data_IF_985429200102
#
_entry.id   IF_985429200102
#
_cell.length_a   1.000
_cell.length_b   1.000
_cell.length_c   1.000
_cell.angle_alpha   90.00
_cell.angle_beta   90.00
_cell.angle_gamma   90.00
#
_symmetry.space_group_name_H-M   'P 1'
#
loop_
_entity.id
_entity.type
_entity.pdbx_description
1 polymer ?
#
# COMPACT_ATOMS: atom_id res chain seq x y z
N UNK A 1 21.72 -5.91 60.28
CA UNK A 1 22.01 -4.71 59.61
C UNK A 1 20.92 -4.23 58.48
N UNK A 2 20.21 -3.83 58.52
CA UNK A 2 19.27 -3.48 56.90
C UNK A 2 19.42 -2.55 56.49
N UNK A 3 19.95 -2.30 55.74
CA UNK A 3 20.40 -0.69 54.68
C UNK A 3 18.81 -0.70 54.55
N UNK A 4 18.57 0.58 55.01
CA UNK A 4 17.05 1.28 54.04
C UNK A 4 17.46 1.82 53.09
N UNK A 5 17.54 1.70 52.22
CA UNK A 5 17.83 3.28 51.00
C UNK A 5 16.58 3.73 50.45
N UNK A 6 16.88 4.78 51.11
CA UNK A 6 15.78 5.61 50.78
C UNK A 6 15.76 6.23 49.61
N UNK A 7 14.85 5.77 48.14
CA UNK A 7 14.59 6.40 47.29
C UNK A 7 14.01 7.87 47.36
N UNK A 8 14.61 8.52 46.99
CA UNK A 8 14.34 10.01 46.89
C UNK A 8 13.73 10.32 45.76
N UNK A 9 12.41 10.12 45.54
CA UNK A 9 11.22 10.30 44.12
C UNK A 9 11.75 11.87 43.96
N UNK A 10 12.59 12.41 42.85
CA UNK A 10 13.08 13.83 42.54
C UNK A 10 11.33 13.91 41.85
N UNK A 11 10.44 14.85 42.72
CA UNK A 11 9.27 15.46 41.30
C UNK A 11 10.13 16.06 40.39
N UNK A 12 9.56 15.58 39.25
CA UNK A 12 9.85 16.74 38.35
C UNK A 12 9.27 18.57 38.55
N UNK A 13 10.00 19.14 38.11
CA UNK A 13 9.69 20.97 38.49
C UNK A 13 8.15 20.55 37.67
N UNK A 14 7.19 21.07 38.45
CA UNK A 14 5.93 21.50 37.94
C UNK A 14 5.80 22.30 37.00
N UNK A 15 5.69 22.37 35.85
CA UNK A 15 5.88 23.29 34.73
C UNK A 15 4.10 24.03 35.02
N UNK A 16 4.28 25.15 34.80
CA UNK A 16 3.00 26.13 34.92
C UNK A 16 2.60 25.83 33.89
N UNK A 17 1.12 25.97 33.70
CA UNK A 17 0.29 25.90 32.48
C UNK A 17 0.24 26.71 32.09
N UNK A 18 0.33 26.81 30.36
CA UNK A 18 0.34 28.07 29.30
C UNK A 18 -1.15 28.18 29.70
N UNK A 19 -0.64 30.30 29.47
CA UNK A 19 -2.17 30.83 29.79
C UNK A 19 -2.88 30.42 28.58
N UNK A 20 -2.79 30.03 27.11
CA UNK A 20 -3.61 29.30 26.66
C UNK A 20 -3.14 27.81 26.08
N UNK A 21 -4.19 27.05 26.35
CA UNK A 21 -3.62 25.70 25.95
C UNK A 21 -4.98 25.18 24.87
N UNK A 22 -3.99 24.35 24.39
CA UNK A 22 -4.67 23.49 23.11
C UNK A 22 -4.58 21.67 23.82
N UNK A 23 -5.68 20.96 23.28
CA UNK A 23 -5.57 19.70 23.82
C UNK A 23 -6.42 18.99 22.93
N UNK A 24 -5.80 18.32 21.93
CA UNK A 24 -4.53 18.03 22.08
C UNK A 24 -3.91 19.46 21.32
N UNK A 25 -2.54 19.37 21.52
CA UNK A 25 -1.56 20.25 21.14
C UNK A 25 -0.74 19.36 19.88
N UNK A 26 -0.45 18.18 20.05
CA UNK A 26 0.49 17.62 19.01
C UNK A 26 -0.81 16.83 18.51
N UNK A 27 -1.14 16.87 17.05
CA UNK A 27 -2.29 15.41 16.39
C UNK A 27 -1.55 15.42 15.31
N UNK A 28 -2.02 13.77 15.01
CA UNK A 28 -1.40 13.03 13.72
C UNK A 28 -2.71 12.61 13.27
N UNK A 29 -2.93 13.12 11.80
CA UNK A 29 -3.74 13.25 10.91
C UNK A 29 -3.56 12.38 9.78
N UNK A 30 -4.14 11.56 9.08
CA UNK A 30 -4.47 11.04 7.73
C UNK A 30 -5.03 11.82 6.67
N UNK A 31 -4.54 11.80 5.77
CA UNK A 31 -5.10 12.60 4.68
C UNK A 31 -6.61 12.37 4.20
N UNK A 32 -7.56 13.30 4.32
CA UNK A 32 -9.20 13.40 3.98
C UNK A 32 -10.00 12.87 5.16
N UNK A 33 -9.10 13.14 6.92
CA UNK A 33 -9.64 13.03 7.54
C UNK A 33 -9.45 14.49 8.70
N UNK A 34 -10.35 14.27 9.78
CA UNK A 34 -10.66 15.66 10.40
C UNK A 34 -10.37 15.25 11.88
N UNK A 35 -10.27 15.93 12.55
CA UNK A 35 -10.44 15.75 14.38
C UNK A 35 -10.70 17.04 15.13
N UNK A 36 -10.95 17.12 15.94
CA UNK A 36 -11.17 18.33 17.32
C UNK A 36 -9.91 18.47 17.77
N UNK A 37 -9.59 19.39 18.35
CA UNK A 37 -9.06 20.38 19.25
C UNK A 37 -9.56 21.44 20.23
N UNK A 38 -9.51 21.01 21.34
CA UNK A 38 -9.89 22.27 22.36
C UNK A 38 -8.76 23.26 22.97
N UNK A 39 -9.60 24.69 22.71
CA UNK A 39 -8.64 25.61 23.29
C UNK A 39 -9.43 25.77 24.58
N UNK A 40 -8.62 26.34 25.50
CA UNK A 40 -8.79 27.05 26.77
C UNK A 40 -8.11 28.16 27.48
N UNK A 41 -8.41 28.98 28.41
CA UNK A 41 -8.29 29.87 29.47
C UNK A 41 -7.69 29.45 30.79
N UNK A 42 -6.79 29.85 31.01
CA UNK A 42 -6.42 29.32 32.40
C UNK A 42 -6.93 30.51 33.48
N UNK A 43 -6.82 31.64 33.10
CA UNK A 43 -7.28 33.00 34.26
C UNK A 43 -8.67 33.62 33.78
N UNK A 44 -9.48 34.73 33.99
CA UNK A 44 -10.29 35.39 33.96
C UNK A 44 -9.47 36.34 32.59
N UNK A 45 -10.51 37.06 31.40
CA UNK A 45 -10.07 38.42 30.81
C UNK A 45 -10.62 39.49 31.35
N UNK A 46 -9.31 40.12 32.01
CA UNK A 46 -9.57 41.81 32.62
C UNK A 46 -8.91 41.94 32.01
N UNK A 47 -9.66 43.81 31.62
CA UNK A 47 -10.34 44.73 31.06
C UNK A 47 -10.04 46.06 31.78
N UNK A 48 -9.42 47.05 31.04
CA UNK A 48 -9.75 48.61 31.85
C UNK A 48 -11.29 48.73 31.48
N UNK A 49 -11.93 48.21 30.61
CA UNK A 49 -13.56 48.47 30.28
C UNK A 49 -14.06 47.20 30.15
N UNK A 50 -15.25 47.30 30.76
CA UNK A 50 -16.08 45.94 30.19
C UNK A 50 -17.73 46.50 29.81
N UNK A 51 -17.78 45.61 28.41
CA UNK A 51 -17.18 43.77 27.89
C UNK A 51 -16.20 44.43 27.39
N UNK A 52 -15.21 42.94 27.65
CA UNK A 52 -14.42 43.02 26.62
C UNK A 52 -14.22 41.78 25.91
N UNK A 53 -13.59 41.39 24.84
CA UNK A 53 -13.16 40.08 24.52
C UNK A 53 -11.79 39.90 24.64
N UNK A 54 -11.59 38.62 23.87
CA UNK A 54 -10.16 37.61 23.88
C UNK A 54 -10.68 37.15 21.89
N UNK A 55 -9.86 37.52 21.03
CA UNK A 55 -9.97 36.59 19.66
C UNK A 55 -8.65 35.76 19.56
N UNK A 56 -8.89 34.97 19.30
CA UNK A 56 -7.42 33.85 18.55
C UNK A 56 -7.89 33.73 16.92
N UNK A 57 -7.60 34.33 16.40
CA UNK A 57 -7.13 33.72 14.80
C UNK A 57 -6.42 33.04 14.30
N UNK A 58 -6.57 31.65 14.20
CA UNK A 58 -5.91 30.45 13.78
C UNK A 58 -5.27 30.17 12.09
N UNK A 59 -4.43 30.25 11.89
CA UNK A 59 -3.27 30.33 10.65
C UNK A 59 -2.94 29.15 10.49
N UNK A 60 -2.53 28.67 9.02
CA UNK A 60 -1.71 27.66 8.82
C UNK A 60 -0.87 27.84 8.14
N UNK A 61 0.64 27.12 8.37
CA UNK A 61 1.98 27.36 7.65
C UNK A 61 1.69 26.37 6.10
N UNK A 62 0.62 25.95 5.93
CA UNK A 62 0.61 25.30 4.95
C UNK A 62 -0.96 25.04 4.46
N UNK A 63 -2.04 26.26 3.88
CA UNK A 63 -3.16 26.05 3.77
C UNK A 63 -3.64 25.19 2.74
N UNK A 64 -2.78 24.62 2.39
CA UNK A 64 -3.02 23.59 1.01
C UNK A 64 -3.18 22.04 1.58
N UNK A 65 -2.63 21.92 3.09
CA UNK A 65 -2.64 20.71 3.48
C UNK A 65 -3.43 20.33 4.47
N UNK A 66 -3.80 21.81 5.43
CA UNK A 66 -4.37 21.33 6.55
C UNK A 66 -5.42 22.83 7.01
N UNK A 67 -6.53 22.98 6.92
CA UNK A 67 -7.63 23.71 7.23
C UNK A 67 -8.34 23.84 8.85
N UNK A 68 -8.65 24.67 9.36
CA UNK A 68 -9.25 24.72 10.62
C UNK A 68 -10.54 25.29 10.14
N UNK A 69 -11.42 24.59 11.06
CA UNK A 69 -12.87 25.57 10.93
C UNK A 69 -13.73 25.59 13.02
N UNK A 70 -14.16 26.36 13.11
CA UNK A 70 -14.10 28.16 12.93
C UNK A 70 -12.12 28.39 12.47
N UNK A 71 -11.82 29.25 11.67
CA UNK A 71 -10.39 29.78 12.09
C UNK A 71 -10.79 30.66 13.15
N UNK A 72 -11.24 31.50 13.55
CA UNK A 72 -11.20 31.96 14.68
C UNK A 72 -12.61 31.99 15.90
N UNK A 73 -11.71 31.64 16.98
CA UNK A 73 -12.17 31.93 18.55
C UNK A 73 -12.54 33.31 19.27
N UNK A 74 -13.48 33.12 19.72
CA UNK A 74 -13.60 34.72 20.61
C UNK A 74 -14.04 33.69 21.81
N UNK A 75 -13.70 35.00 23.06
CA UNK A 75 -14.31 34.65 24.31
C UNK A 75 -14.74 36.31 24.70
N UNK A 76 -16.03 35.97 25.37
CA UNK A 76 -16.11 37.42 25.80
C UNK A 76 -15.62 37.25 27.41
N UNK A 77 -15.63 38.32 28.28
CA UNK A 77 -15.05 38.71 29.36
C UNK A 77 -16.08 37.50 30.74
N UNK A 78 -17.20 37.19 30.62
CA UNK A 78 -17.92 36.63 31.33
C UNK A 78 -17.99 35.02 30.70
N UNK A 79 -17.43 34.98 29.84
CA UNK A 79 -17.22 33.40 29.34
C UNK A 79 -15.89 32.62 28.86
N UNK A 80 -15.03 33.37 29.82
CA UNK A 80 -13.68 33.00 29.49
C UNK A 80 -13.03 31.53 30.30
N UNK A 81 -13.71 31.16 30.90
CA UNK A 81 -13.82 29.62 31.64
C UNK A 81 -14.53 28.56 30.44
N UNK A 82 -15.15 28.92 29.25
CA UNK A 82 -15.69 28.30 28.18
C UNK A 82 -14.67 27.65 27.48
N UNK A 83 -14.15 26.16 27.22
CA UNK A 83 -13.59 25.77 26.26
C UNK A 83 -13.98 25.93 25.01
N UNK A 84 -13.75 26.32 24.34
CA UNK A 84 -13.92 26.31 22.38
C UNK A 84 -13.19 25.13 21.77
N UNK A 85 -13.92 24.62 20.68
CA UNK A 85 -13.29 24.25 19.75
C UNK A 85 -12.77 23.95 18.55
N UNK A 86 -11.87 23.57 17.55
CA UNK A 86 -11.56 23.73 16.77
C UNK A 86 -11.31 22.35 16.34
N UNK A 87 -11.94 22.17 14.72
CA UNK A 87 -11.94 21.45 13.65
C UNK A 87 -10.85 21.44 12.78
N UNK A 88 -9.75 20.51 12.52
CA UNK A 88 -8.72 20.04 12.30
C UNK A 88 -8.79 19.17 10.82
N UNK A 89 -8.94 20.05 9.85
CA UNK A 89 -8.99 18.95 8.70
C UNK A 89 -7.15 18.79 7.98
N UNK A 90 -7.22 17.42 7.54
CA UNK A 90 -6.31 17.29 6.85
C UNK A 90 -6.53 16.92 4.95
N UNK A 91 -6.03 18.18 4.15
CA UNK A 91 -6.51 18.16 3.04
C UNK A 91 -6.15 16.86 2.40
N UNK A 92 -6.81 16.04 1.74
CA UNK A 92 -6.36 15.24 0.66
C UNK A 92 -5.99 15.53 -0.93
N UNK A 93 -4.93 15.14 -1.48
CA UNK A 93 -4.74 15.11 -2.75
C UNK A 93 -4.45 13.99 -3.69
N UNK A 94 -3.78 13.69 -4.40
CA UNK A 94 -3.60 12.84 -5.78
C UNK A 94 -2.26 12.45 -5.66
N UNK A 95 -1.24 12.80 -4.76
CA UNK A 95 0.10 13.33 -5.10
C UNK A 95 0.74 13.07 -4.13
N UNK A 96 1.58 11.67 -4.38
CA UNK A 96 2.54 11.57 -2.83
C UNK A 96 3.90 12.69 -2.67
N UNK A 97 3.55 12.89 -1.46
CA UNK A 97 4.58 14.29 -1.34
C UNK A 97 4.95 13.42 0.84
N UNK A 98 4.51 12.33 0.59
CA UNK A 98 5.39 11.99 1.80
C UNK A 98 4.51 12.60 3.36
N UNK A 99 4.45 12.16 4.70
CA UNK A 99 4.06 12.59 5.93
C UNK A 99 4.80 14.15 5.89
N UNK A 100 3.95 15.16 6.03
CA UNK A 100 4.30 16.41 6.23
C UNK A 100 3.89 17.30 7.67
N UNK A 101 4.76 18.04 8.18
CA UNK A 101 4.36 19.13 9.54
C UNK A 101 4.15 19.96 9.38
N UNK A 102 3.14 20.67 9.71
CA UNK A 102 2.08 21.34 9.68
C UNK A 102 2.05 22.49 11.00
N UNK A 103 2.34 23.62 11.45
CA UNK A 103 2.43 24.44 12.51
C UNK A 103 0.75 25.13 12.20
N UNK A 104 -0.01 24.84 13.01
CA UNK A 104 -1.39 26.09 13.13
C UNK A 104 -0.96 27.17 14.33
N UNK A 105 -0.85 28.68 14.01
CA UNK A 105 -0.45 29.40 15.12
C UNK A 105 -1.68 30.37 15.05
N UNK A 106 -2.30 31.09 16.28
CA UNK A 106 -2.90 31.90 16.74
C UNK A 106 -2.08 33.20 17.54
N UNK A 107 -2.06 34.09 17.42
CA UNK A 107 -1.85 35.75 18.72
C UNK A 107 -2.71 35.94 19.10
N UNK A 108 -3.07 35.78 20.47
CA UNK A 108 -4.10 36.24 20.76
C UNK A 108 -4.25 38.24 21.21
N UNK A 109 -5.39 38.87 20.38
CA UNK A 109 -5.99 39.93 20.48
C UNK A 109 -6.86 40.20 21.41
N UNK A 110 -6.79 40.91 22.67
CA UNK A 110 -7.19 41.12 23.78
C UNK A 110 -6.73 43.02 24.33
N UNK A 111 -7.76 43.63 24.72
CA UNK A 111 -7.52 44.49 26.12
C UNK A 111 -6.86 44.29 27.42
N UNK A 112 -7.11 42.62 27.75
CA UNK A 112 -6.52 42.05 28.97
C UNK A 112 -4.80 42.18 28.61
N UNK A 113 -4.07 42.72 29.55
CA UNK A 113 -2.75 42.68 29.83
C UNK A 113 -2.43 41.43 29.89
N UNK A 114 -3.20 40.43 30.60
CA UNK A 114 -3.06 39.08 31.15
C UNK A 114 -2.64 38.28 29.58
N UNK A 115 -3.43 38.22 28.60
CA UNK A 115 -3.33 37.51 27.29
C UNK A 115 -2.96 38.38 26.22
N UNK A 116 -3.24 39.68 26.30
CA UNK A 116 -2.53 40.51 24.74
C UNK A 116 -1.32 39.86 24.40
N UNK A 117 -0.75 39.95 23.29
CA UNK A 117 0.36 38.97 22.72
C UNK A 117 0.42 37.64 23.16
N UNK A 118 -0.31 36.84 23.97
CA UNK A 118 0.27 35.66 24.10
C UNK A 118 0.10 34.45 22.91
N UNK A 119 0.67 33.77 22.52
CA UNK A 119 0.80 32.87 21.41
C UNK A 119 0.29 31.33 21.65
N UNK A 120 -0.47 31.13 20.62
CA UNK A 120 -1.10 29.54 20.77
C UNK A 120 -0.52 28.97 19.60
N UNK A 121 -0.07 27.18 19.75
CA UNK A 121 0.68 27.06 18.37
C UNK A 121 0.39 25.48 18.66
N UNK A 122 0.09 24.99 17.90
CA UNK A 122 -0.68 23.31 17.61
C UNK A 122 0.38 22.56 16.16
N UNK A 123 0.81 21.53 16.73
CA UNK A 123 1.67 21.02 15.76
C UNK A 123 0.72 19.76 15.10
N UNK A 124 0.25 19.73 13.64
CA UNK A 124 -0.41 18.55 12.99
C UNK A 124 0.76 17.95 11.96
N UNK A 125 0.64 16.63 11.99
CA UNK A 125 1.39 15.79 11.39
C UNK A 125 0.20 14.72 10.17
N UNK A 126 0.35 15.10 8.93
CA UNK A 126 -0.25 14.93 8.24
C UNK A 126 0.22 13.67 7.27
N UNK A 127 -0.55 12.29 7.81
CA UNK A 127 -0.26 11.27 7.26
C UNK A 127 -0.75 10.82 5.56
N UNK A 128 0.47 10.75 4.22
CA UNK A 128 0.36 10.42 3.31
C UNK A 128 -0.22 8.93 3.06
N UNK A 129 -1.27 9.43 1.84
CA UNK A 129 -2.24 8.12 1.81
C UNK A 129 -2.05 7.70 0.04
N UNK A 130 -1.73 8.48 -0.60
CA UNK A 130 -1.02 7.87 -1.86
C UNK A 130 0.18 7.41 -2.39
N UNK A 131 0.27 6.15 -3.07
CA UNK A 131 1.17 5.81 -3.71
C UNK A 131 2.39 6.11 -3.98
N UNK A 132 3.68 5.64 -3.61
CA UNK A 132 4.53 6.55 -3.86
C UNK A 132 4.78 5.76 -5.52
N UNK A 133 5.89 6.40 -6.18
CA UNK A 133 6.39 6.54 -7.26
C UNK A 133 6.90 5.03 -7.19
N UNK A 134 7.69 4.25 -6.05
CA UNK A 134 8.16 3.59 -6.53
C UNK A 134 7.20 2.20 -5.82
N UNK A 135 5.83 2.19 -5.50
CA UNK A 135 4.82 1.16 -5.52
C UNK A 135 4.14 1.37 -6.37
N UNK A 136 4.04 2.40 -7.19
CA UNK A 136 3.82 2.14 -9.03
C UNK A 136 4.21 1.22 -9.51
N UNK A 137 5.70 1.56 -9.43
CA UNK A 137 6.52 1.29 -10.58
C UNK A 137 7.24 -0.28 -10.22
N UNK A 138 6.81 -0.66 -9.15
CA UNK A 138 6.79 -2.53 -8.95
C UNK A 138 5.46 -3.05 -9.01
N UNK A 139 4.37 -2.22 -8.67
CA UNK A 139 3.22 -2.74 -9.23
C UNK A 139 3.12 -2.83 -10.68
N UNK A 140 3.66 -2.08 -11.49
CA UNK A 140 3.58 -2.15 -13.16
C UNK A 140 4.78 -3.34 -13.21
N UNK A 141 5.58 -3.23 -12.63
CA UNK A 141 6.91 -4.71 -12.88
C UNK A 141 6.47 -6.17 -12.72
N UNK A 142 5.34 -6.29 -11.70
CA UNK A 142 5.08 -7.24 -11.04
C UNK A 142 3.49 -7.79 -12.72
N UNK A 143 2.62 -6.68 -13.30
CA UNK A 143 1.88 -7.01 -13.81
C UNK A 143 2.92 -7.20 -15.23
N UNK A 144 3.73 -6.84 -15.74
CA UNK A 144 4.85 -6.98 -17.12
C UNK A 144 5.16 -8.50 -16.61
N UNK A 145 5.80 -8.80 -15.68
CA UNK A 145 6.48 -10.24 -15.18
C UNK A 145 5.41 -11.09 -15.54
N UNK A 146 3.94 -10.85 -14.84
CA UNK A 146 2.63 -11.87 -15.36
C UNK A 146 2.60 -12.43 -16.37
N UNK A 147 2.60 -10.99 -17.45
CA UNK A 147 2.25 -11.28 -18.70
C UNK A 147 3.16 -11.96 -19.80
N UNK A 148 4.45 -11.45 -18.96
CA UNK A 148 5.69 -12.59 -19.74
C UNK A 148 5.57 -14.05 -19.90
N UNK A 149 5.54 -14.30 -18.59
CA UNK A 149 5.14 -15.19 -17.68
C UNK A 149 3.95 -16.31 -18.74
N UNK A 150 2.51 -15.57 -18.56
CA UNK A 150 1.44 -15.77 -19.44
C UNK A 150 1.92 -16.31 -20.83
N UNK A 151 2.76 -15.30 -21.75
CA UNK A 151 3.35 -15.01 -22.93
C UNK A 151 3.79 -16.99 -22.93
N UNK A 152 4.80 -16.46 -22.06
CA UNK A 152 5.71 -18.03 -22.49
C UNK A 152 4.84 -19.71 -21.83
N UNK A 153 4.20 -19.28 -21.00
CA UNK A 153 2.97 -20.75 -20.64
C UNK A 153 2.45 -20.81 -21.62
N UNK A 154 1.68 -20.01 -22.54
CA UNK A 154 0.42 -20.26 -23.89
C UNK A 154 1.85 -20.71 -24.81
N UNK A 155 2.80 -19.93 -24.99
CA UNK A 155 4.08 -21.00 -26.39
C UNK A 155 4.26 -22.44 -25.48
N UNK A 156 5.13 -22.80 -24.18
CA UNK A 156 5.15 -23.97 -23.81
C UNK A 156 4.13 -24.86 -24.12
N UNK A 157 2.76 -24.81 -23.90
CA UNK A 157 1.61 -24.78 -23.77
C UNK A 157 1.42 -25.69 -25.27
N UNK A 158 1.29 -24.90 -26.99
CA UNK A 158 1.20 -25.24 -27.68
C UNK A 158 2.35 -26.06 -28.56
N UNK A 159 3.50 -25.74 -27.63
CA UNK A 159 4.73 -26.86 -28.25
C UNK A 159 4.57 -28.25 -27.39
N UNK A 160 3.64 -27.90 -26.07
CA UNK A 160 3.42 -29.61 -25.27
C UNK A 160 2.42 -30.18 -26.63
N UNK A 161 1.26 -29.25 -26.40
CA UNK A 161 0.33 -30.00 -27.30
C UNK A 161 1.00 -30.89 -28.94
N UNK A 162 1.70 -29.77 -29.64
CA UNK A 162 2.28 -30.74 -30.50
C UNK A 162 3.53 -31.52 -30.19
N UNK A 163 3.92 -31.85 -29.46
CA UNK A 163 5.06 -32.55 -29.17
C UNK A 163 4.25 -34.22 -28.94
N UNK A 164 2.58 -34.15 -28.18
CA UNK A 164 1.95 -34.92 -27.92
C UNK A 164 1.84 -35.91 -28.87
N UNK A 165 1.63 -35.34 -30.36
CA UNK A 165 1.57 -35.85 -31.55
C UNK A 165 2.45 -37.01 -32.45
N UNK A 166 3.45 -36.51 -31.63
CA UNK A 166 4.62 -36.80 -32.43
C UNK A 166 4.81 -38.78 -31.84
N UNK A 167 4.16 -39.07 -30.61
CA UNK A 167 4.15 -41.26 -30.67
C UNK A 167 3.05 -41.85 -31.98
N UNK A 168 1.83 -40.86 -31.81
CA UNK A 168 0.84 -41.24 -32.78
C UNK A 168 1.69 -41.46 -34.49
N UNK A 169 2.15 -40.53 -34.73
CA UNK A 169 2.84 -40.19 -36.43
C UNK A 169 3.92 -41.54 -36.05
N UNK A 170 4.49 -41.90 -35.13
CA UNK A 170 5.45 -42.84 -34.99
C UNK A 170 4.62 -44.10 -35.30
N UNK A 171 3.65 -44.16 -34.56
CA UNK A 171 2.83 -45.65 -34.69
C UNK A 171 2.20 -45.57 -36.37
N UNK A 172 1.45 -44.44 -36.79
CA UNK A 172 1.43 -44.81 -37.55
C UNK A 172 2.47 -45.07 -38.99
N UNK A 173 3.66 -44.47 -39.16
CA UNK A 173 4.70 -44.88 -39.67
C UNK A 173 5.04 -46.62 -39.44
N UNK A 174 5.27 -47.03 -38.52
CA UNK A 174 5.07 -48.33 -38.57
C UNK A 174 4.19 -49.15 -38.87
N UNK A 175 3.41 -48.80 -38.38
CA UNK A 175 1.70 -49.79 -39.18
C UNK A 175 1.94 -49.58 -40.67
N UNK A 176 1.95 -48.26 -41.18
CA UNK A 176 2.54 -48.01 -42.76
C UNK A 176 3.62 -48.90 -43.29
N UNK A 177 4.18 -48.90 -42.61
CA UNK A 177 5.86 -49.73 -42.85
C UNK A 177 5.47 -51.28 -43.08
N UNK A 178 4.43 -52.30 -42.15
CA UNK A 178 4.10 -53.18 -41.76
C UNK A 178 3.07 -53.74 -42.76
N UNK A 179 2.04 -52.75 -43.15
CA UNK A 179 1.27 -53.22 -44.08
C UNK A 179 1.94 -52.98 -45.36
N UNK A 180 2.89 -52.11 -45.71
CA UNK A 180 3.95 -52.18 -47.04
C UNK A 180 4.37 -53.60 -47.23
N UNK A 181 4.90 -54.13 -46.29
CA UNK A 181 5.83 -55.19 -46.25
C UNK A 181 4.87 -56.40 -46.38
N UNK A 182 3.59 -56.35 -45.95
CA UNK A 182 2.61 -57.82 -45.92
C UNK A 182 2.26 -57.76 -47.77
N UNK A 183 2.01 -56.12 -48.07
CA UNK A 183 1.32 -55.89 -49.04
C UNK A 183 2.46 -56.20 -50.28
N UNK A 184 3.54 -55.34 -50.20
CA UNK A 184 4.84 -55.78 -51.61
C UNK A 184 5.55 -56.93 -51.37
N UNK A 185 5.83 -57.92 -50.15
CA UNK A 185 6.27 -59.11 -50.39
C UNK A 185 5.78 -60.52 -49.97
N UNK A 186 6.88 -61.29 -50.22
CA UNK A 186 6.25 -62.81 -49.48
C UNK A 186 6.96 -63.25 -48.63
N UNK A 187 6.36 -63.86 -47.56
CA UNK A 187 7.14 -64.16 -46.96
C UNK A 187 7.53 -65.68 -46.60
N UNK A 188 8.50 -66.25 -46.95
CA UNK A 188 9.26 -67.51 -46.64
C UNK A 188 9.90 -68.00 -45.47
N UNK A 189 9.96 -68.73 -45.03
CA UNK A 189 10.58 -69.54 -43.49
C UNK A 189 10.91 -70.83 -43.84
N UNK A 190 11.99 -71.30 -42.90
CA UNK A 190 13.14 -72.14 -42.81
C UNK A 190 13.34 -72.39 -40.80
N UNK A 191 12.50 -73.04 -40.28
CA UNK A 191 12.14 -73.21 -39.14
C UNK A 191 12.50 -71.82 -38.14
N UNK A 192 12.75 -71.20 -37.68
CA UNK A 192 12.92 -69.86 -37.07
C UNK A 192 13.25 -68.69 -37.88
N UNK A 193 13.82 -69.01 -39.17
CA UNK A 193 14.55 -68.20 -40.18
C UNK A 193 13.25 -67.72 -41.02
N UNK A 194 13.00 -66.59 -41.04
CA UNK A 194 12.16 -65.57 -42.22
C UNK A 194 12.95 -64.77 -42.41
N UNK A 195 12.26 -64.87 -44.07
CA UNK A 195 13.01 -63.80 -45.26
C UNK A 195 11.76 -63.25 -46.09
N UNK A 196 11.98 -62.30 -46.04
CA UNK A 196 10.29 -61.72 -46.65
C UNK A 196 11.42 -60.99 -48.80
N UNK A 197 10.53 -61.90 -49.49
CA UNK A 197 10.70 -61.87 -51.38
C UNK A 197 9.85 -60.57 -51.84
N UNK A 198 10.30 -60.40 -52.95
CA UNK A 198 9.09 -58.94 -53.42
C UNK A 198 7.91 -60.17 -54.11
N UNK A 199 6.49 -59.65 -53.60
CA UNK A 199 5.22 -60.57 -53.70
C UNK A 199 4.86 -61.13 -55.08
N UNK A 200 5.01 -62.49 -54.78
CA UNK A 200 4.98 -63.42 -56.35
C UNK A 200 6.20 -63.85 -56.70
N UNK A 201 7.40 -64.42 -56.14
CA UNK A 201 9.15 -64.50 -56.28
C UNK A 201 8.95 -65.67 -55.78
N UNK A 202 9.30 -66.71 -56.05
CA UNK A 202 10.03 -67.96 -55.24
C UNK A 202 10.53 -67.93 -54.24
N UNK A 203 10.34 -68.42 -53.33
CA UNK A 203 11.13 -68.49 -52.41
C UNK A 203 12.48 -69.23 -52.16
N UNK A 204 13.68 -68.59 -51.67
CA UNK A 204 14.76 -68.82 -51.72
C UNK A 204 14.80 -70.76 -51.47
N UNK A 205 16.00 -71.35 -51.78
CA UNK A 205 16.10 -72.93 -51.59
C UNK A 205 16.26 -73.16 -50.30
N UNK A 206 15.35 -74.31 -49.87
CA UNK A 206 15.27 -74.59 -48.65
C UNK A 206 13.87 -74.14 -47.66
N UNK A 207 13.66 -72.52 -48.19
CA UNK A 207 12.25 -72.01 -47.51
C UNK A 207 11.18 -72.37 -48.33
N UNK A 208 10.23 -72.24 -47.48
CA UNK A 208 8.71 -72.49 -47.96
C UNK A 208 8.12 -71.20 -47.46
N UNK A 209 6.82 -70.95 -48.50
CA UNK A 209 6.19 -69.57 -48.40
C UNK A 209 5.61 -70.02 -47.36
N UNK A 210 5.31 -69.04 -46.19
CA UNK A 210 3.97 -69.05 -45.30
C UNK A 210 2.91 -68.80 -46.01
N UNK A 211 1.84 -69.63 -45.78
CA UNK A 211 0.47 -68.73 -46.39
C UNK A 211 0.34 -67.58 -45.75
#
# INVERSE_FOLDING_TARGET
MVLLISTILNAAPASALPKISSTPSIISLQEGNSTSTSIALDEPIICPTSPCQLSLTFTSSDATLVSVTPSTLTWLDTEWNQTRTLTISAIADRTYKGNQRISLSATAVSASEYYSGFQVSISVSTIEIDRSPAEIAAEAARVAAEADAAKKAKEQKELTELLSVIPSIAGLALNLGDLTNSLLTTKCVKGKTVKNVKKGAKCPKGYVKKK
#
